data_IF_689434737058
#
_entry.id   IF_689434737058
#
_cell.length_a   1.000
_cell.length_b   1.000
_cell.length_c   1.000
_cell.angle_alpha   90.00
_cell.angle_beta   90.00
_cell.angle_gamma   90.00
#
_symmetry.space_group_name_H-M   'P 1'
#
loop_
_entity.id
_entity.type
_entity.pdbx_description
1 polymer ?
#
# COMPACT_ATOMS: atom_id res chain seq x y z
N UNK A 1 10.72 22.93 10.66
CA UNK A 1 11.38 22.33 9.77
C UNK A 1 11.39 20.37 9.87
N UNK A 2 11.92 20.38 11.28
CA UNK A 2 12.43 19.25 12.41
C UNK A 2 10.88 18.25 12.43
N UNK A 3 9.87 18.87 12.96
CA UNK A 3 8.72 18.11 12.99
C UNK A 3 7.68 17.89 11.98
N UNK A 4 8.32 18.10 10.47
CA UNK A 4 7.72 17.92 9.22
C UNK A 4 8.29 16.42 8.78
N UNK A 5 9.36 16.46 8.88
CA UNK A 5 10.17 15.39 8.55
C UNK A 5 9.71 14.16 9.61
N UNK A 6 10.09 14.12 10.33
CA UNK A 6 9.90 13.33 12.02
C UNK A 6 7.77 12.55 11.01
N UNK A 7 7.12 13.47 10.86
CA UNK A 7 5.75 12.98 10.93
C UNK A 7 5.73 12.20 9.16
N UNK A 8 6.22 13.05 8.61
CA UNK A 8 6.40 11.88 6.88
C UNK A 8 6.79 10.76 7.34
N UNK A 9 8.36 10.55 7.89
CA UNK A 9 8.92 9.58 8.27
C UNK A 9 7.75 8.49 8.77
N UNK A 10 7.15 8.94 9.76
CA UNK A 10 6.53 8.02 11.24
C UNK A 10 5.30 7.90 9.97
N UNK A 11 4.62 8.51 9.14
CA UNK A 11 3.57 7.64 8.18
C UNK A 11 4.13 6.85 7.05
N UNK A 12 5.53 6.73 6.44
CA UNK A 12 6.08 5.90 5.82
C UNK A 12 6.12 4.63 6.25
N UNK A 13 7.34 4.93 8.17
CA UNK A 13 7.33 3.56 8.71
C UNK A 13 5.83 2.86 9.35
N UNK A 14 5.09 2.88 9.26
CA UNK A 14 4.07 2.56 10.02
C UNK A 14 2.84 1.83 8.73
N UNK A 15 2.84 3.13 7.65
CA UNK A 15 2.25 2.08 6.49
C UNK A 15 3.51 0.81 5.81
N UNK A 16 4.63 0.92 5.89
CA UNK A 16 6.01 0.37 5.29
C UNK A 16 5.48 -1.22 5.91
N UNK A 17 5.97 -1.32 7.57
CA UNK A 17 5.34 -2.09 8.47
C UNK A 17 4.27 -2.96 8.18
N UNK A 18 3.18 -2.13 8.37
CA UNK A 18 1.88 -2.51 8.31
C UNK A 18 1.28 -3.58 7.18
N UNK A 19 2.05 -2.76 5.94
CA UNK A 19 2.16 -3.51 4.54
C UNK A 19 2.91 -4.75 4.91
N UNK A 20 4.09 -4.50 5.07
CA UNK A 20 4.74 -6.06 4.89
C UNK A 20 4.36 -7.08 5.73
N UNK A 21 3.76 -6.73 6.83
CA UNK A 21 3.10 -7.92 8.27
C UNK A 21 1.97 -7.98 7.01
N UNK A 22 1.08 -7.68 6.74
CA UNK A 22 -0.08 -7.46 5.79
C UNK A 22 0.24 -8.61 4.74
N UNK A 23 1.17 -8.42 3.83
CA UNK A 23 1.58 -9.03 2.62
C UNK A 23 2.04 -10.67 3.26
N UNK A 24 2.61 -10.72 4.56
CA UNK A 24 3.12 -12.33 4.99
C UNK A 24 2.04 -12.73 5.83
N UNK A 25 1.22 -11.91 6.03
CA UNK A 25 -0.15 -12.83 6.85
C UNK A 25 -0.96 -13.35 5.68
N UNK A 26 -1.46 -12.52 4.60
CA UNK A 26 -2.65 -12.53 4.04
C UNK A 26 -1.92 -12.92 2.26
N UNK A 27 -0.76 -13.64 2.70
CA UNK A 27 0.11 -14.26 1.23
C UNK A 27 -0.31 -14.84 0.11
N UNK A 28 -1.55 -15.72 0.72
CA UNK A 28 -2.72 -16.25 -0.15
C UNK A 28 -4.00 -14.95 -1.26
N UNK A 29 -3.76 -14.08 -0.50
CA UNK A 29 -4.30 -12.94 -1.29
C UNK A 29 -3.51 -11.96 -1.97
N UNK A 30 -2.47 -12.15 -1.68
CA UNK A 30 -1.49 -11.03 -2.86
C UNK A 30 -0.54 -11.91 -3.61
N UNK A 31 -0.37 -13.11 -3.43
CA UNK A 31 0.54 -14.21 -4.37
C UNK A 31 0.08 -14.75 -5.51
N UNK A 32 0.39 -14.96 -6.52
CA UNK A 32 -0.87 -16.04 -7.10
C UNK A 32 -0.43 -16.87 -7.33
N UNK A 33 -1.29 -17.10 -6.76
CA UNK A 33 -2.21 -18.59 -6.37
C UNK A 33 -3.84 -19.05 -7.12
N UNK A 34 -3.61 -20.45 -7.15
CA UNK A 34 -4.72 -20.75 -8.25
C UNK A 34 -5.76 -20.66 -6.73
N UNK A 35 -5.14 -20.67 -5.87
CA UNK A 35 -7.12 -20.56 -4.61
C UNK A 35 -6.68 -19.64 -3.63
N UNK A 36 -7.46 -18.69 -3.16
CA UNK A 36 -7.31 -17.68 -3.09
C UNK A 36 -8.86 -17.80 -1.71
N UNK A 37 -7.99 -18.07 -0.68
CA UNK A 37 -9.20 -18.43 0.62
C UNK A 37 -9.61 -16.71 1.18
N UNK A 38 -10.74 -16.42 0.66
CA UNK A 38 -11.22 -15.46 0.91
C UNK A 38 -11.92 -15.64 2.68
N UNK A 39 -11.36 -14.51 3.26
CA UNK A 39 -11.65 -14.90 4.71
C UNK A 39 -13.05 -14.27 4.60
N UNK A 40 -13.55 -15.04 6.20
CA UNK A 40 -15.51 -14.82 6.26
C UNK A 40 -15.99 -13.31 6.11
N UNK A 41 -15.19 -12.37 6.92
CA UNK A 41 -15.09 -10.89 6.65
C UNK A 41 -15.58 -10.28 5.40
N UNK A 42 -14.92 -10.77 4.67
CA UNK A 42 -14.47 -10.30 3.17
C UNK A 42 -15.96 -10.19 2.08
N UNK A 43 -17.10 -11.00 2.66
CA UNK A 43 -18.08 -11.15 1.81
C UNK A 43 -18.97 -9.51 2.10
N UNK A 44 -18.57 -8.70 3.62
CA UNK A 44 -19.28 -7.71 3.65
C UNK A 44 -18.22 -6.23 2.79
N UNK A 45 -17.19 -6.88 1.98
CA UNK A 45 -16.74 -6.02 1.23
C UNK A 45 -17.68 -5.81 0.04
N UNK A 46 -17.57 -4.30 -0.80
CA UNK A 46 -17.90 -3.89 -2.21
C UNK A 46 -17.63 -4.82 -3.01
N UNK A 47 -18.25 -5.47 -3.88
CA UNK A 47 -17.88 -6.48 -5.08
C UNK A 47 -16.53 -6.35 -5.99
N UNK A 48 -16.25 -4.85 -6.10
CA UNK A 48 -15.57 -4.48 -6.82
C UNK A 48 -14.30 -4.13 -6.20
N UNK A 49 -14.25 -4.61 -4.87
CA UNK A 49 -12.74 -4.07 -4.18
C UNK A 49 -12.54 -5.36 -3.05
N UNK A 50 -11.25 -5.86 -3.91
CA UNK A 50 -10.73 -6.88 -3.55
C UNK A 50 -10.16 -6.92 -1.86
N UNK A 51 -9.94 -8.37 -1.36
CA UNK A 51 -9.74 -8.27 -0.03
C UNK A 51 -8.45 -7.62 0.01
N UNK A 52 -7.37 -7.74 -1.01
CA UNK A 52 -5.59 -7.43 -1.13
C UNK A 52 -5.90 -5.74 -1.06
N UNK A 53 -7.17 -5.07 -2.05
CA UNK A 53 -7.09 -3.67 -1.35
C UNK A 53 -7.64 -3.19 -0.61
N UNK A 54 -8.40 -3.78 0.11
CA UNK A 54 -9.47 -3.23 1.19
C UNK A 54 -8.18 -3.38 2.61
N UNK A 55 -7.38 -4.44 2.61
CA UNK A 55 -6.27 -4.46 3.28
C UNK A 55 -5.00 -3.30 2.76
N UNK A 56 -4.65 -2.94 1.80
CA UNK A 56 -3.75 -2.25 0.71
C UNK A 56 -4.38 -0.84 1.56
N UNK A 57 -5.62 -0.64 1.64
CA UNK A 57 -5.90 0.87 1.73
C UNK A 57 -5.89 1.18 3.64
N UNK A 58 -6.05 0.30 4.12
CA UNK A 58 -5.73 0.09 5.54
C UNK A 58 -4.57 0.78 6.08
N UNK A 59 -3.39 -0.26 5.29
CA UNK A 59 -2.28 -0.34 5.69
C UNK A 59 -1.26 0.71 4.98
N UNK A 60 -1.61 1.15 4.02
CA UNK A 60 -1.32 2.92 3.26
C UNK A 60 -1.89 4.04 3.61
N UNK A 61 -2.90 4.24 4.46
CA UNK A 61 -3.63 5.39 4.90
C UNK A 61 -2.58 5.95 5.45
N UNK A 62 -1.61 5.57 6.68
CA UNK A 62 -0.72 6.49 7.61
C UNK A 62 0.05 7.16 6.21
N UNK A 63 0.50 6.51 5.13
CA UNK A 63 1.77 7.20 4.51
C UNK A 63 0.81 8.11 3.25
N UNK A 64 -0.33 8.34 2.99
CA UNK A 64 -0.86 9.17 2.46
C UNK A 64 -1.50 10.59 3.65
N UNK A 65 -1.91 9.86 4.58
CA UNK A 65 -2.76 11.10 5.17
C UNK A 65 -1.86 11.86 6.21
N UNK A 66 -0.75 11.46 6.97
CA UNK A 66 0.14 12.21 7.65
C UNK A 66 0.78 13.05 7.05
N UNK A 67 1.87 12.96 5.85
CA UNK A 67 2.74 13.95 5.27
C UNK A 67 2.09 15.12 4.59
N UNK A 68 2.26 16.34 5.21
CA UNK A 68 2.11 17.52 5.22
C UNK A 68 1.65 17.99 3.18
N UNK A 69 2.64 17.59 2.65
CA UNK A 69 2.54 17.60 1.06
C UNK A 69 2.38 16.13 0.40
N UNK A 70 1.36 16.65 -0.99
CA UNK A 70 0.54 15.86 -1.85
C UNK A 70 2.31 14.89 -2.14
N UNK A 71 3.10 15.99 -2.74
CA UNK A 71 4.61 15.18 -2.80
C UNK A 71 5.17 14.40 -1.94
N UNK A 72 5.09 14.26 -1.05
CA UNK A 72 6.15 13.75 0.20
C UNK A 72 5.17 12.34 0.21
N UNK A 73 3.75 12.40 0.27
CA UNK A 73 2.38 11.27 0.50
C UNK A 73 2.84 10.34 -0.78
N UNK A 74 2.81 10.99 -1.87
CA UNK A 74 3.23 10.82 -3.31
C UNK A 74 4.25 9.73 -3.42
N UNK A 75 5.64 9.79 -2.82
CA UNK A 75 6.60 9.58 -2.61
C UNK A 75 6.68 8.37 -2.01
N UNK A 76 6.01 8.55 -0.63
CA UNK A 76 5.74 7.77 0.84
C UNK A 76 5.30 6.53 -0.12
N UNK A 77 3.98 6.71 -0.40
CA UNK A 77 3.26 5.94 -1.09
C UNK A 77 3.67 4.70 -2.17
N UNK A 78 4.64 4.96 -3.10
CA UNK A 78 5.63 5.09 -4.49
C UNK A 78 6.85 3.85 -3.47
N UNK A 79 6.87 4.28 -2.68
CA UNK A 79 8.12 3.61 -2.20
C UNK A 79 7.46 2.54 -0.94
N UNK A 80 6.02 2.90 -0.75
CA UNK A 80 5.33 1.14 -0.22
C UNK A 80 5.58 0.21 -0.92
N UNK A 81 4.89 0.85 -1.90
CA UNK A 81 4.64 0.08 -2.70
C UNK A 81 5.38 -0.90 -3.65
N UNK A 82 7.05 -0.06 -3.45
CA UNK A 82 8.14 -0.85 -4.18
C UNK A 82 8.69 -1.76 -3.37
N UNK A 83 8.49 -1.35 -1.88
CA UNK A 83 9.45 -2.25 -0.59
C UNK A 83 8.31 -3.35 -0.41
N UNK A 84 7.57 -3.04 -0.07
CA UNK A 84 6.35 -3.54 0.50
C UNK A 84 6.32 -5.65 -0.71
N UNK A 85 6.78 -5.94 -1.55
CA UNK A 85 6.64 -7.08 -2.36
C UNK A 85 8.30 -7.57 -1.76
N UNK A 86 9.21 -6.75 -1.08
CA UNK A 86 10.17 -7.70 -0.58
C UNK A 86 10.12 -8.40 0.39
N UNK A 87 9.46 -8.34 2.00
CA UNK A 87 9.11 -9.55 2.87
C UNK A 87 8.98 -10.99 2.23
N UNK A 88 7.98 -10.65 1.04
CA UNK A 88 7.33 -12.15 0.53
C UNK A 88 8.25 -12.59 -0.67
N UNK A 89 9.19 -11.78 -1.31
CA UNK A 89 10.66 -12.42 -1.74
C UNK A 89 11.30 -13.61 -1.00
N UNK A 90 11.57 -12.82 0.82
CA UNK A 90 12.29 -13.67 1.63
C UNK A 90 11.67 -14.93 1.73
N UNK A 91 10.53 -14.56 2.10
CA UNK A 91 9.49 -15.55 2.51
C UNK A 91 10.14 -16.49 1.33
N UNK A 92 9.09 -16.39 0.48
CA UNK A 92 9.27 -17.02 -0.70
C UNK A 92 10.57 -18.06 -1.45
N UNK A 93 11.80 -17.25 -1.23
CA UNK A 93 13.36 -17.79 -1.38
C UNK A 93 13.45 -19.14 -0.62
N UNK A 94 12.88 -18.50 1.07
CA UNK A 94 13.47 -19.35 2.28
C UNK A 94 13.06 -21.26 1.68
N UNK A 95 11.38 -20.98 1.21
CA UNK A 95 10.54 -22.31 1.21
C UNK A 95 10.67 -22.85 -0.37
N UNK A 96 11.26 -22.36 -1.33
CA UNK A 96 11.56 -22.87 -2.53
C UNK A 96 13.45 -22.92 -2.92
N UNK A 97 14.49 -24.49 -2.90
CA UNK A 97 15.51 -23.09 -3.40
C UNK A 97 15.66 -24.55 -4.83
N UNK A 98 15.05 -24.09 -5.82
CA UNK A 98 14.89 -24.46 -7.26
C UNK A 98 15.26 -23.62 -8.41
N UNK A 99 16.26 -24.29 -9.82
CA UNK A 99 16.89 -23.77 -10.47
C UNK A 99 15.80 -22.01 -11.37
N UNK A 100 14.44 -22.39 -10.85
CA UNK A 100 13.63 -21.23 -11.55
C UNK A 100 13.05 -20.16 -10.48
N UNK A 101 13.11 -20.36 -9.12
CA UNK A 101 13.40 -19.30 -8.20
C UNK A 101 12.78 -17.97 -8.61
N UNK A 102 14.34 -17.83 -9.19
CA UNK A 102 14.49 -15.59 -9.53
C UNK A 102 12.85 -15.21 -10.21
N UNK A 103 12.65 -16.15 -11.62
CA UNK A 103 11.54 -15.87 -12.23
C UNK A 103 10.25 -15.78 -11.46
N UNK A 104 9.90 -16.62 -10.51
CA UNK A 104 8.98 -16.77 -9.86
C UNK A 104 9.10 -15.38 -8.83
N UNK A 105 9.99 -15.51 -8.27
CA UNK A 105 10.50 -14.20 -7.40
C UNK A 105 9.71 -12.51 -8.04
N UNK A 106 10.26 -12.53 -9.00
CA UNK A 106 9.84 -11.29 -9.96
C UNK A 106 8.93 -11.40 -10.19
N UNK A 107 8.20 -12.08 -11.14
CA UNK A 107 6.82 -12.29 -11.01
C UNK A 107 5.99 -11.80 -9.91
N UNK A 108 6.30 -12.81 -8.67
CA UNK A 108 5.13 -12.56 -7.18
C UNK A 108 5.59 -10.79 -7.27
N UNK A 109 6.79 -10.08 -7.34
CA UNK A 109 6.85 -8.95 -6.79
C UNK A 109 6.36 -7.90 -7.70
N UNK A 110 5.82 -8.39 -8.74
CA UNK A 110 5.55 -7.18 -9.88
C UNK A 110 3.83 -7.55 -9.36
N UNK A 111 3.30 -8.72 -9.41
CA UNK A 111 1.92 -9.43 -9.02
C UNK A 111 1.86 -8.59 -7.84
N UNK A 112 2.58 -8.21 -6.62
CA UNK A 112 2.12 -8.31 -5.17
C UNK A 112 2.57 -6.55 -5.59
N UNK A 113 3.28 -6.12 -5.85
CA UNK A 113 3.20 -4.85 -6.37
C UNK A 113 2.07 -3.86 -7.07
N UNK A 114 1.22 -4.79 -8.09
CA UNK A 114 0.22 -4.52 -8.49
C UNK A 114 -0.97 -4.52 -7.90
N UNK A 115 -1.17 -5.45 -6.92
CA UNK A 115 -1.97 -5.44 -5.79
C UNK A 115 -1.91 -4.32 -4.46
N UNK A 116 -0.62 -3.62 -4.23
CA UNK A 116 -0.82 -2.55 -3.44
C UNK A 116 -0.72 -1.22 -4.42
N UNK A 117 -0.50 -1.07 -5.83
CA UNK A 117 -0.60 0.33 -6.52
C UNK A 117 -2.06 0.47 -6.58
N UNK A 118 -3.08 -0.18 -7.11
CA UNK A 118 -4.18 0.12 -7.09
C UNK A 118 -5.07 0.66 -5.75
N UNK A 119 -4.26 0.47 -4.39
CA UNK A 119 -5.03 0.97 -3.08
C UNK A 119 -3.99 2.57 -2.80
N UNK A 120 -3.28 2.21 -3.16
CA UNK A 120 -2.18 3.62 -3.50
C UNK A 120 -2.63 4.51 -4.15
N UNK A 121 -3.30 4.43 -5.77
CA UNK A 121 -3.73 5.28 -6.44
C UNK A 121 -4.95 5.79 -6.31
N UNK A 122 -5.86 4.99 -5.17
CA UNK A 122 -7.36 5.59 -4.48
C UNK A 122 -6.66 6.09 -3.52
N UNK A 123 -5.60 5.94 -2.62
CA UNK A 123 -5.63 6.89 -1.47
C UNK A 123 -4.94 8.22 -1.92
N UNK A 124 -4.12 7.85 -3.37
CA UNK A 124 -3.75 9.13 -3.49
C UNK A 124 -4.81 10.28 -4.15
N UNK A 125 -5.50 9.59 -4.81
CA UNK A 125 -6.74 10.50 -5.33
C UNK A 125 -7.21 11.26 -4.23
N UNK A 126 -8.01 10.55 -2.97
CA UNK A 126 -8.88 10.91 -1.89
C UNK A 126 -7.69 12.39 -1.31
N UNK A 127 -6.55 11.75 -1.27
CA UNK A 127 -5.70 13.10 -0.94
C UNK A 127 -6.00 14.33 -1.53
N UNK A 128 -5.28 13.77 -2.82
CA UNK A 128 -5.37 14.95 -3.62
C UNK A 128 -6.68 15.82 -3.71
N UNK A 129 -7.86 15.18 -3.77
CA UNK A 129 -9.57 15.91 -3.44
C UNK A 129 -9.45 16.62 -2.40
N UNK A 130 -9.01 16.01 -1.09
CA UNK A 130 -8.79 16.94 0.40
C UNK A 130 -8.30 18.25 -0.12
N UNK A 131 -7.20 18.36 -0.09
CA UNK A 131 -6.18 19.04 0.20
C UNK A 131 -6.34 20.00 -1.04
N UNK A 132 -7.22 19.83 -2.25
CA UNK A 132 -7.71 20.79 -3.42
C UNK A 132 -8.95 21.48 -2.61
N UNK A 133 -9.65 20.51 -2.21
CA UNK A 133 -10.90 20.89 -1.14
C UNK A 133 -10.70 22.59 -0.75
N UNK A 134 -9.26 22.20 0.58
CA UNK A 134 -8.86 22.86 1.58
C UNK A 134 -8.30 23.96 1.11
N UNK A 135 -7.77 24.03 -0.30
CA UNK A 135 -6.93 24.88 -1.16
C UNK A 135 -8.37 25.92 -1.53
N UNK A 136 -9.49 25.61 -2.13
CA UNK A 136 -10.43 26.52 -2.39
C UNK A 136 -11.41 27.14 -1.60
N UNK A 137 -11.39 26.73 -0.11
CA UNK A 137 -12.11 27.09 1.07
C UNK A 137 -11.29 28.09 1.59
N UNK A 138 -10.02 27.69 1.27
CA UNK A 138 -9.28 29.14 2.09
C UNK A 138 -9.17 30.02 1.27
N UNK A 139 -9.29 30.26 -0.41
CA UNK A 139 -9.26 30.84 -1.30
C UNK A 139 -10.75 31.99 -1.35
N UNK A 140 -11.56 31.27 -0.76
CA UNK A 140 -13.11 31.64 -0.58
C UNK A 140 -13.47 32.82 1.03
N UNK A 141 -12.99 32.38 1.77
CA UNK A 141 -12.76 33.15 3.35
C UNK A 141 -11.48 33.69 2.83
N UNK A 142 -10.58 34.49 2.13
CA UNK A 142 -9.93 35.39 2.36
C UNK A 142 -10.64 36.54 0.99
N UNK A 143 -11.63 36.59 0.57
CA UNK A 143 -12.42 37.96 0.02
C UNK A 143 -13.37 38.15 1.08
#
# INVERSE_FOLDING_TARGET
>A
MECTMKRNTVGFLLSLLALSVAVIVFRDSYLFSKVSIRPPWAEFLPGWLGVSDFIGLLCLAPAALLPERLKSAAAALATCVLLAPVPVLIAYSNYHAHAIVWMSLLFDYCWVGLHCLIPAVMLFIVRGIVDGSRALAKRASSR
#
